data_IF_943425184656
#
_entry.id   IF_943425184656
#
_cell.length_a   1.000
_cell.length_b   1.000
_cell.length_c   1.000
_cell.angle_alpha   90.00
_cell.angle_beta   90.00
_cell.angle_gamma   90.00
#
_symmetry.space_group_name_H-M   'P 1'
#
loop_
_entity.id
_entity.type
_entity.pdbx_description
1 polymer ?
#
# COMPACT_ATOMS: atom_id res chain seq x y z
N UNK A 1 -18.38 1.53 9.86
CA UNK A 1 -18.35 0.30 10.50
C UNK A 1 -16.99 -0.05 11.15
N UNK A 2 -15.75 0.54 10.03
CA UNK A 2 -14.48 0.61 10.77
C UNK A 2 -14.10 0.89 12.27
N UNK A 3 -14.61 2.27 12.74
CA UNK A 3 -13.94 2.35 14.42
C UNK A 3 -14.90 1.65 15.12
N UNK A 4 -16.14 0.66 14.85
CA UNK A 4 -16.76 -0.13 15.98
C UNK A 4 -15.92 -0.91 15.96
N UNK A 5 -15.45 -1.86 15.13
CA UNK A 5 -14.69 -2.85 14.91
C UNK A 5 -13.34 -2.27 15.97
N UNK A 6 -12.45 -1.70 15.42
CA UNK A 6 -11.55 -1.10 15.54
C UNK A 6 -11.02 -0.29 16.67
N UNK A 7 -11.57 0.68 16.64
CA UNK A 7 -12.05 1.15 18.38
C UNK A 7 -13.08 0.72 19.40
N UNK A 8 -14.23 0.96 19.28
CA UNK A 8 -15.14 0.61 20.36
C UNK A 8 -15.32 -1.12 20.72
N UNK A 9 -15.07 -2.01 19.84
CA UNK A 9 -14.90 -3.59 20.38
C UNK A 9 -13.38 -3.64 21.08
N UNK A 10 -12.13 -3.10 20.47
CA UNK A 10 -10.91 -3.18 20.89
C UNK A 10 -10.80 -2.36 22.26
N UNK A 11 -11.81 -1.28 22.54
CA UNK A 11 -11.30 -0.68 23.58
C UNK A 11 -10.01 0.46 23.79
N UNK A 12 -10.14 0.55 22.38
CA UNK A 12 -8.87 1.54 21.81
C UNK A 12 -9.85 3.31 21.56
N UNK A 13 -9.01 4.26 21.33
CA UNK A 13 -9.41 5.73 21.05
C UNK A 13 -10.43 5.96 20.03
N UNK A 14 -11.80 6.28 20.27
CA UNK A 14 -12.36 6.78 19.25
C UNK A 14 -11.91 8.55 19.00
N UNK A 15 -11.84 8.02 17.44
CA UNK A 15 -10.90 9.33 16.60
C UNK A 15 -11.75 10.48 17.04
N UNK A 16 -12.90 10.80 17.14
CA UNK A 16 -14.02 11.86 17.46
C UNK A 16 -13.88 12.11 18.88
N UNK A 17 -12.93 11.52 19.79
CA UNK A 17 -12.86 12.26 21.03
C UNK A 17 -12.11 12.56 21.43
N UNK A 18 -10.79 12.33 20.52
CA UNK A 18 -9.65 12.20 21.22
C UNK A 18 -9.12 13.90 21.52
N UNK A 19 -8.85 13.91 22.52
CA UNK A 19 -7.71 15.15 22.71
C UNK A 19 -6.44 15.82 21.52
N UNK A 20 -7.00 16.66 21.63
CA UNK A 20 -5.12 17.64 20.93
C UNK A 20 -3.78 17.11 21.62
N UNK A 21 -2.86 16.34 21.09
CA UNK A 21 -1.57 16.14 22.06
C UNK A 21 -1.78 14.33 22.36
N UNK A 22 -2.76 14.11 23.13
CA UNK A 22 -2.76 13.15 23.85
C UNK A 22 -2.25 11.85 22.75
N UNK A 23 -1.93 10.72 23.73
CA UNK A 23 -0.61 10.04 23.23
C UNK A 23 -1.95 9.10 22.08
N UNK A 24 -1.42 8.22 21.09
CA UNK A 24 -2.23 7.58 19.90
C UNK A 24 -2.49 6.60 20.71
N UNK A 25 -3.72 5.94 20.93
CA UNK A 25 -4.20 4.56 21.13
C UNK A 25 -4.72 4.17 19.70
N UNK A 26 -4.02 3.66 19.01
CA UNK A 26 -4.74 3.15 17.89
C UNK A 26 -5.07 1.54 17.89
N UNK A 27 -6.50 1.23 17.84
CA UNK A 27 -6.69 -0.12 17.37
C UNK A 27 -7.25 -0.75 16.45
N UNK A 28 -6.94 -1.80 16.13
CA UNK A 28 -6.88 -2.64 14.52
C UNK A 28 -7.85 -3.58 14.85
N UNK A 29 -8.14 -3.98 13.84
CA UNK A 29 -9.22 -5.21 13.47
C UNK A 29 -8.81 -6.47 12.21
N UNK A 30 -8.45 -7.38 12.70
CA UNK A 30 -7.98 -8.13 11.57
C UNK A 30 -9.25 -9.81 11.53
N UNK A 31 -9.49 -9.95 10.32
CA UNK A 31 -10.16 -11.46 10.20
C UNK A 31 -9.82 -12.14 8.94
N UNK A 32 -9.18 -13.87 9.39
CA UNK A 32 -9.05 -14.13 8.54
C UNK A 32 -10.09 -15.21 8.38
N UNK A 33 -10.30 -15.65 7.04
CA UNK A 33 -11.39 -16.56 6.89
C UNK A 33 -10.48 -17.61 6.03
N UNK A 34 -10.73 -18.87 6.27
CA UNK A 34 -10.56 -20.09 5.51
C UNK A 34 -11.46 -20.41 4.66
N UNK A 35 -11.60 -20.15 3.44
CA UNK A 35 -12.22 -20.46 2.31
C UNK A 35 -12.96 -22.39 2.46
N UNK A 36 -11.88 -23.01 3.08
CA UNK A 36 -12.12 -24.27 2.76
C UNK A 36 -12.75 -24.70 3.75
N UNK A 37 -13.32 -23.80 4.89
CA UNK A 37 -14.03 -24.25 5.94
C UNK A 37 -15.62 -23.74 4.81
N UNK A 38 -15.68 -22.79 4.22
CA UNK A 38 -16.95 -22.34 3.78
C UNK A 38 -17.57 -22.91 1.89
N UNK A 39 -16.13 -23.81 1.91
CA UNK A 39 -16.34 -24.30 0.00
C UNK A 39 -15.15 -25.48 0.38
N UNK A 40 -15.55 -26.96 0.99
CA UNK A 40 -14.74 -27.88 0.92
C UNK A 40 -14.41 -28.21 -0.20
N UNK A 41 -15.24 -28.56 -1.69
CA UNK A 41 -14.85 -28.59 -2.57
C UNK A 41 -13.73 -28.37 -3.60
N UNK A 42 -12.93 -26.95 -3.22
CA UNK A 42 -11.93 -26.22 -3.33
C UNK A 42 -12.08 -25.34 -4.61
N UNK A 43 -13.34 -25.24 -5.32
CA UNK A 43 -13.39 -24.27 -6.06
C UNK A 43 -13.29 -22.77 -5.96
N UNK A 44 -13.20 -22.31 -4.45
CA UNK A 44 -12.19 -21.45 -4.12
C UNK A 44 -11.79 -20.10 -5.03
N UNK A 45 -10.72 -20.79 -5.38
CA UNK A 45 -9.68 -19.73 -6.17
C UNK A 45 -10.02 -19.73 -7.37
N UNK A 46 -10.39 -20.68 -8.23
CA UNK A 46 -11.03 -20.56 -9.40
C UNK A 46 -11.95 -19.71 -9.56
N UNK A 47 -12.77 -19.72 -9.17
CA UNK A 47 -14.33 -18.14 -9.16
C UNK A 47 -13.31 -17.03 -8.90
N UNK A 48 -12.58 -17.16 -7.89
CA UNK A 48 -11.81 -15.54 -7.95
C UNK A 48 -11.14 -15.01 -9.01
N UNK A 49 -10.30 -16.26 -9.33
CA UNK A 49 -9.95 -16.00 -11.01
C UNK A 49 -10.40 -15.58 -12.01
N UNK A 50 -11.94 -16.41 -11.94
CA UNK A 50 -12.94 -15.72 -13.21
C UNK A 50 -13.34 -14.82 -13.49
N UNK A 51 -13.45 -14.45 -11.74
CA UNK A 51 -14.23 -12.97 -11.88
C UNK A 51 -13.40 -12.13 -11.84
N UNK A 52 -11.88 -12.01 -11.45
CA UNK A 52 -10.97 -11.18 -12.11
C UNK A 52 -11.22 -10.63 -13.29
N UNK A 53 -10.83 -12.13 -13.97
CA UNK A 53 -10.30 -11.85 -15.66
C UNK A 53 -11.42 -11.40 -16.50
N UNK A 54 -12.94 -11.62 -15.93
CA UNK A 54 -14.52 -11.00 -16.25
C UNK A 54 -14.30 -9.49 -16.42
N UNK A 55 -13.47 -8.88 -15.17
CA UNK A 55 -13.59 -7.73 -14.59
C UNK A 55 -12.50 -7.17 -15.96
N UNK A 56 -11.36 -7.45 -15.71
CA UNK A 56 -10.02 -7.23 -17.00
C UNK A 56 -10.52 -7.44 -18.47
N UNK A 57 -11.81 -8.14 -18.88
CA UNK A 57 -11.76 -8.35 -20.00
C UNK A 57 -13.15 -7.29 -20.67
N UNK A 58 -13.52 -6.70 -19.15
CA UNK A 58 -14.58 -5.16 -19.27
C UNK A 58 -14.10 -4.21 -20.33
N UNK A 59 -14.66 -4.21 -21.49
CA UNK A 59 -14.17 -2.93 -22.03
C UNK A 59 -13.93 -1.68 -21.44
N UNK A 60 -12.66 -1.11 -21.69
CA UNK A 60 -12.53 0.33 -20.79
C UNK A 60 -13.73 1.31 -21.41
N UNK A 61 -13.73 2.32 -20.52
CA UNK A 61 -14.10 3.86 -21.60
C UNK A 61 -12.92 4.07 -21.79
N UNK A 62 -12.11 4.32 -21.65
CA UNK A 62 -10.75 4.86 -22.44
C UNK A 62 -9.59 3.67 -22.60
N UNK A 63 -10.03 3.56 -24.36
CA UNK A 63 -9.02 2.89 -25.02
C UNK A 63 -7.42 2.60 -24.38
N UNK A 64 -6.99 3.73 -23.70
CA UNK A 64 -5.66 3.71 -22.70
C UNK A 64 -5.56 3.84 -21.97
N UNK A 65 -6.65 2.99 -20.99
CA UNK A 65 -6.11 3.32 -19.29
C UNK A 65 -7.46 1.60 -19.61
N UNK A 66 -6.91 0.46 -19.25
CA UNK A 66 -7.54 -0.62 -19.57
C UNK A 66 -8.14 -1.11 -18.20
N UNK A 67 -9.16 -2.07 -17.41
CA UNK A 67 -9.69 -1.88 -16.26
C UNK A 67 -8.69 -2.81 -16.06
N UNK A 68 -8.51 -2.37 -14.21
CA UNK A 68 -7.29 -3.25 -13.54
C UNK A 68 -8.01 -3.43 -12.15
N UNK A 69 -7.81 -4.46 -11.94
CA UNK A 69 -8.33 -5.05 -10.66
C UNK A 69 -7.42 -4.51 -9.07
N UNK A 70 -8.30 -5.44 -7.67
CA UNK A 70 -7.41 -4.63 -6.64
C UNK A 70 -5.93 -4.85 -6.81
N UNK A 71 -4.63 -4.84 -6.28
CA UNK A 71 -3.22 -5.39 -5.78
C UNK A 71 -2.76 -5.11 -7.32
N UNK A 72 -3.18 -4.74 -9.08
CA UNK A 72 -2.70 -5.27 -9.81
C UNK A 72 -1.75 -4.15 -10.11
N UNK A 73 -1.89 -2.97 -9.51
CA UNK A 73 -1.22 -1.92 -9.76
C UNK A 73 -0.07 -1.56 -8.37
N UNK A 74 -0.43 -2.20 -7.34
CA UNK A 74 0.70 -2.63 -6.32
C UNK A 74 2.06 -3.48 -6.87
N UNK A 75 1.45 -4.76 -7.06
CA UNK A 75 1.95 -5.35 -7.62
C UNK A 75 2.77 -4.94 -8.83
N UNK A 76 2.30 -4.18 -9.93
CA UNK A 76 3.19 -3.51 -11.06
C UNK A 76 4.09 -2.48 -10.39
N UNK A 77 3.91 -2.12 -9.70
CA UNK A 77 4.38 -0.89 -8.82
C UNK A 77 5.86 -1.50 -7.79
N UNK A 78 5.54 -2.75 -6.97
CA UNK A 78 6.09 -3.30 -6.49
C UNK A 78 7.70 -4.23 -7.24
N UNK A 79 7.19 -4.52 -8.66
CA UNK A 79 8.08 -5.33 -9.85
C UNK A 79 9.61 -4.45 -10.08
N UNK A 80 8.75 -3.16 -10.58
CA UNK A 80 9.46 -1.48 -10.85
C UNK A 80 10.01 -1.11 -10.20
N UNK A 81 9.66 -0.97 -8.38
CA UNK A 81 10.74 -0.59 -7.49
C UNK A 81 11.75 -1.70 -6.94
N UNK A 82 11.50 -2.96 -7.03
CA UNK A 82 11.95 -4.09 -6.50
C UNK A 82 13.17 -4.09 -7.83
N UNK A 83 13.66 -3.90 -9.19
CA UNK A 83 14.22 -3.27 -10.38
C UNK A 83 14.91 -2.47 -10.06
N UNK A 84 14.07 -1.51 -9.88
CA UNK A 84 14.77 0.03 -10.39
C UNK A 84 15.21 0.82 -8.90
N UNK A 85 14.71 0.61 -7.98
CA UNK A 85 14.76 1.13 -6.64
C UNK A 85 13.12 1.96 -6.39
N UNK A 86 13.48 2.38 -5.26
CA UNK A 86 12.27 3.49 -4.60
C UNK A 86 12.20 4.76 -5.05
N UNK A 87 11.78 5.25 -6.01
CA UNK A 87 11.62 6.76 -6.04
C UNK A 87 11.74 7.50 -4.60
N UNK A 88 12.42 8.52 -4.09
CA UNK A 88 11.97 9.36 -2.76
C UNK A 88 12.47 10.34 -3.28
N UNK A 89 11.35 11.50 -3.04
CA UNK A 89 11.45 13.11 -3.24
C UNK A 89 12.76 13.63 -2.27
N UNK A 90 13.62 14.57 -2.89
CA UNK A 90 14.70 14.61 -1.92
C UNK A 90 14.28 15.61 -0.66
N UNK A 91 13.36 16.29 -0.35
CA UNK A 91 12.83 16.41 0.97
C UNK A 91 12.92 15.26 1.77
N UNK A 92 12.12 14.19 1.02
CA UNK A 92 12.08 13.01 1.88
C UNK A 92 13.36 12.51 2.18
N UNK A 93 14.67 12.78 1.82
CA UNK A 93 15.89 12.60 1.72
C UNK A 93 16.24 13.35 2.61
N UNK A 94 16.39 14.36 2.58
CA UNK A 94 16.75 15.53 3.85
C UNK A 94 16.14 15.31 5.14
N UNK A 95 15.13 14.80 5.64
CA UNK A 95 14.61 14.45 6.51
C UNK A 95 15.12 13.14 6.68
N UNK A 96 15.91 12.01 6.32
CA UNK A 96 15.63 10.89 6.38
C UNK A 96 17.34 11.18 6.96
N UNK A 97 18.07 11.95 6.35
CA UNK A 97 19.92 12.43 6.80
C UNK A 97 19.76 13.31 8.01
N UNK A 98 18.46 14.20 8.22
CA UNK A 98 18.51 14.31 9.96
C UNK A 98 18.39 13.60 10.89
N UNK A 99 17.85 12.70 10.63
CA UNK A 99 17.19 11.38 11.68
C UNK A 99 18.41 10.38 12.02
N UNK A 100 18.86 9.99 10.55
CA UNK A 100 20.18 9.48 10.56
C UNK A 100 21.51 10.46 11.99
N UNK A 101 21.53 11.44 11.42
CA UNK A 101 22.26 12.37 12.28
C UNK A 101 22.15 12.32 13.25
N UNK A 102 21.10 12.18 14.23
CA UNK A 102 20.38 12.65 15.63
C UNK A 102 20.73 11.31 16.28
N UNK A 103 20.32 10.37 15.28
CA UNK A 103 20.48 8.82 15.53
C UNK A 103 21.79 8.51 15.64
N UNK A 104 22.49 9.15 15.49
CA UNK A 104 24.21 9.04 15.13
C UNK A 104 24.50 7.52 14.25
N UNK A 105 23.89 7.32 13.54
CA UNK A 105 23.74 6.51 12.62
C UNK A 105 23.98 6.51 11.05
N UNK A 106 25.03 5.59 10.43
CA UNK A 106 25.64 5.72 8.98
C UNK A 106 24.08 6.51 8.04
N UNK A 107 23.74 7.11 6.93
CA UNK A 107 23.05 7.22 5.98
C UNK A 107 23.54 6.42 4.65
N UNK A 108 22.97 5.33 4.65
CA UNK A 108 23.18 4.25 3.50
C UNK A 108 22.62 4.51 2.13
N UNK A 109 21.86 5.35 1.62
CA UNK A 109 21.28 6.45 0.34
C UNK A 109 22.25 6.76 -0.63
N UNK A 110 22.63 6.07 -1.19
CA UNK A 110 23.44 7.05 -2.42
C UNK A 110 22.84 8.26 -3.14
N UNK A 111 22.81 9.54 -3.18
CA UNK A 111 22.22 10.27 -3.94
C UNK A 111 22.55 10.47 -5.51
N UNK A 112 23.76 9.30 -5.77
CA UNK A 112 24.00 9.61 -7.24
C UNK A 112 23.29 8.56 -8.07
N UNK A 113 22.13 8.16 -7.31
CA UNK A 113 21.30 7.26 -8.69
C UNK A 113 19.98 7.26 -9.18
N UNK A 114 19.56 8.67 -8.65
CA UNK A 114 18.12 9.17 -8.58
C UNK A 114 18.42 10.59 -9.95
N UNK A 115 19.24 10.73 -10.40
CA UNK A 115 19.77 11.91 -11.32
C UNK A 115 19.75 11.98 -12.65
N UNK A 116 19.44 10.81 -12.70
CA UNK A 116 19.01 10.18 -14.67
C UNK A 116 17.71 9.82 -15.25
N UNK A 117 16.63 10.61 -14.40
CA UNK A 117 15.30 10.54 -14.78
C UNK A 117 15.32 12.09 -15.84
N UNK A 118 15.56 11.51 -16.98
CA UNK A 118 15.66 13.01 -18.24
C UNK A 118 14.88 13.59 -18.58
N UNK A 119 15.34 14.79 -18.30
CA UNK A 119 14.28 16.15 -18.79
C UNK A 119 14.59 15.66 -20.61
N UNK A 120 13.63 15.16 -21.30
CA UNK A 120 13.52 15.42 -22.22
C UNK A 120 12.55 16.11 -22.93
N UNK A 121 13.24 17.67 -23.23
CA UNK A 121 12.33 19.17 -23.21
C UNK A 121 12.23 18.38 -25.36
N UNK A 122 11.30 18.18 -25.84
CA UNK A 122 11.19 18.24 -27.64
C UNK A 122 9.87 19.89 -27.76
#
# INVERSE_FOLDING_TARGET
MVQILSAALSGADLAARRPPGAPEDIGHFLLALDPSVLRPDGGYLDDVDELLDTLRETPPVDAEAPVVVAGDRERRHREERAEHGVPLPGSLLRKLEAVCERARVPFLLDASRSADGGTTTS
#
